data_IF_756625869330
#
_entry.id   IF_756625869330
#
_cell.length_a   1.000
_cell.length_b   1.000
_cell.length_c   1.000
_cell.angle_alpha   90.00
_cell.angle_beta   90.00
_cell.angle_gamma   90.00
#
_symmetry.space_group_name_H-M   'P 1'
#
loop_
_entity.id
_entity.type
_entity.pdbx_description
1 polymer ?
#
# COMPACT_ATOMS: atom_id res chain seq x y z
N UNK A 1 -10.60 -19.35 20.11
CA UNK A 1 -9.59 -19.03 20.23
C UNK A 1 -9.39 -17.61 19.12
N UNK A 2 -10.62 -17.46 18.16
CA UNK A 2 -10.76 -16.35 17.34
C UNK A 2 -11.10 -14.99 17.78
N UNK A 3 -12.14 -15.11 18.68
CA UNK A 3 -12.17 -14.16 19.80
C UNK A 3 -11.80 -13.44 20.45
N UNK A 4 -10.47 -13.96 20.77
CA UNK A 4 -9.07 -13.18 21.64
C UNK A 4 -8.41 -12.63 20.46
N UNK A 5 -8.05 -13.33 19.13
CA UNK A 5 -7.26 -12.68 18.27
C UNK A 5 -7.65 -11.33 18.14
N UNK A 6 -9.34 -11.78 17.58
CA UNK A 6 -10.16 -10.21 16.88
C UNK A 6 -9.90 -8.94 18.00
N UNK A 7 -10.12 -9.62 19.17
CA UNK A 7 -10.30 -8.25 20.34
C UNK A 7 -8.47 -8.31 20.31
N UNK A 8 -7.81 -9.05 20.46
CA UNK A 8 -6.17 -8.16 19.97
C UNK A 8 -5.73 -7.42 18.94
N UNK A 9 -6.43 -7.46 17.62
CA UNK A 9 -6.55 -6.50 16.31
C UNK A 9 -7.04 -5.66 16.91
N UNK A 10 -8.42 -5.26 17.45
CA UNK A 10 -9.27 -4.32 18.11
C UNK A 10 -8.67 -3.37 18.88
N UNK A 11 -7.63 -3.95 20.21
CA UNK A 11 -6.91 -3.36 20.54
C UNK A 11 -5.66 -2.82 20.08
N UNK A 12 -5.07 -3.14 19.28
CA UNK A 12 -3.84 -2.96 18.57
C UNK A 12 -4.18 -1.71 17.81
N UNK A 13 -5.55 -1.62 17.13
CA UNK A 13 -5.93 -1.21 15.68
C UNK A 13 -6.11 0.59 16.56
N UNK A 14 -6.96 0.31 17.86
CA UNK A 14 -7.56 1.54 18.77
C UNK A 14 -6.23 1.93 19.21
N UNK A 15 -4.61 1.60 19.95
CA UNK A 15 -3.97 1.96 20.29
C UNK A 15 -2.86 2.41 19.59
N UNK A 16 -3.01 2.30 18.44
CA UNK A 16 -2.25 2.67 17.42
C UNK A 16 -2.11 4.01 16.89
N UNK A 17 -3.60 4.90 17.14
CA UNK A 17 -2.83 6.39 16.62
C UNK A 17 -2.48 6.94 18.02
N UNK A 18 -2.92 6.80 18.82
CA UNK A 18 -2.35 7.02 20.03
C UNK A 18 -1.02 6.97 20.47
N UNK A 19 -0.52 5.78 20.23
CA UNK A 19 1.11 5.86 19.85
C UNK A 19 1.47 6.41 19.04
N UNK A 20 1.34 6.45 17.52
CA UNK A 20 1.76 7.49 16.56
C UNK A 20 1.67 9.07 16.89
N UNK A 21 0.62 9.47 17.32
CA UNK A 21 0.20 10.33 17.97
C UNK A 21 1.62 10.71 18.97
N UNK A 22 1.82 9.89 19.48
CA UNK A 22 2.94 10.59 21.51
C UNK A 22 4.34 10.80 21.12
N UNK A 23 4.65 10.47 19.58
CA UNK A 23 5.60 10.59 19.29
C UNK A 23 6.31 11.84 18.74
N UNK A 24 7.17 12.85 18.85
CA UNK A 24 6.99 14.24 18.70
C UNK A 24 7.87 14.22 17.02
N UNK A 25 6.91 14.77 16.13
CA UNK A 25 7.40 15.05 14.79
C UNK A 25 6.66 14.07 13.98
N UNK A 26 5.87 13.04 14.80
CA UNK A 26 5.17 12.24 13.54
C UNK A 26 5.67 11.32 12.58
N UNK A 27 7.29 11.21 12.67
CA UNK A 27 7.64 10.78 11.62
C UNK A 27 7.35 9.49 11.19
N UNK A 28 6.61 8.69 11.85
CA UNK A 28 6.15 7.08 11.42
C UNK A 28 4.59 7.07 11.04
N UNK A 29 3.93 6.93 9.67
CA UNK A 29 3.10 6.73 9.80
C UNK A 29 2.00 5.97 10.76
N UNK A 30 0.72 5.64 11.00
CA UNK A 30 0.08 4.99 11.61
C UNK A 30 0.33 3.54 10.90
N UNK A 31 -0.18 2.97 9.93
CA UNK A 31 0.01 2.27 9.31
C UNK A 31 1.57 1.00 9.58
N UNK A 32 2.48 1.71 9.86
CA UNK A 32 3.74 1.31 10.29
C UNK A 32 3.37 0.68 11.21
N UNK A 33 2.80 1.32 12.47
CA UNK A 33 2.98 0.49 13.79
C UNK A 33 1.39 -0.74 13.44
N UNK A 34 0.79 -0.62 12.55
CA UNK A 34 -0.09 -1.50 12.32
C UNK A 34 0.73 -2.98 12.30
N UNK A 35 1.38 -2.63 10.77
CA UNK A 35 1.93 -3.49 10.39
C UNK A 35 3.29 -4.10 10.85
N UNK A 36 4.06 -3.40 11.75
CA UNK A 36 4.74 -4.29 12.77
C UNK A 36 4.26 -4.72 13.88
N UNK A 37 3.12 -4.53 15.11
CA UNK A 37 2.74 -5.27 15.38
C UNK A 37 1.99 -6.20 15.19
N UNK A 38 1.38 -5.80 13.90
CA UNK A 38 0.99 -7.63 13.48
C UNK A 38 1.87 -8.45 13.09
N UNK A 39 2.86 -7.89 12.72
CA UNK A 39 4.32 -9.16 12.50
C UNK A 39 4.56 -9.54 13.81
N UNK A 40 4.76 -8.51 14.65
CA UNK A 40 5.33 -9.28 16.32
C UNK A 40 4.16 -10.47 16.83
N UNK A 41 2.99 -9.89 16.97
CA UNK A 41 1.86 -10.15 17.40
C UNK A 41 1.57 -11.65 17.05
N UNK A 42 1.80 -11.42 15.55
CA UNK A 42 1.36 -12.86 14.33
C UNK A 42 2.01 -13.84 14.95
N UNK A 43 1.79 -15.08 13.90
CA UNK A 43 1.58 -16.75 14.32
C UNK A 43 3.57 -16.30 14.00
N UNK A 44 4.17 -16.15 13.05
CA UNK A 44 5.42 -16.31 12.68
C UNK A 44 6.41 -15.55 14.26
N UNK A 45 6.02 -14.76 14.66
CA UNK A 45 6.88 -14.51 16.08
C UNK A 45 6.48 -14.79 17.39
N UNK A 46 5.27 -14.02 17.78
CA UNK A 46 4.72 -14.15 19.71
C UNK A 46 3.76 -15.35 19.55
N UNK A 47 3.40 -15.35 18.42
CA UNK A 47 1.50 -16.38 18.08
C UNK A 47 0.89 -16.28 19.07
N UNK A 48 0.31 -14.82 18.90
CA UNK A 48 -0.67 -14.19 20.14
C UNK A 48 -1.82 -14.16 19.15
N UNK A 49 -1.78 -13.86 17.99
CA UNK A 49 -2.74 -14.05 17.24
C UNK A 49 -2.87 -15.03 16.08
N UNK A 50 -3.96 -16.10 15.92
CA UNK A 50 -3.97 -16.93 15.40
C UNK A 50 -5.00 -16.64 13.86
N UNK A 51 -4.36 -16.83 12.85
CA UNK A 51 -5.06 -16.70 11.93
C UNK A 51 -6.12 -17.98 11.29
N UNK A 52 -7.48 -17.49 11.69
CA UNK A 52 -8.43 -18.20 12.12
C UNK A 52 -9.54 -17.63 10.58
N UNK A 53 -10.83 -18.52 10.48
CA UNK A 53 -11.54 -17.80 9.40
C UNK A 53 -12.50 -16.76 9.54
N UNK A 54 -12.04 -16.29 10.73
CA UNK A 54 -12.83 -14.63 11.39
C UNK A 54 -11.77 -13.89 11.33
N UNK A 55 -10.64 -14.11 11.05
CA UNK A 55 -9.76 -12.96 11.23
C UNK A 55 -9.03 -12.88 9.96
N UNK A 56 -9.47 -14.20 9.29
CA UNK A 56 -9.51 -13.82 7.09
C UNK A 56 -10.51 -13.52 6.93
N UNK A 57 -11.62 -13.41 7.52
CA UNK A 57 -13.00 -12.54 7.08
C UNK A 57 -12.42 -10.74 6.84
N UNK A 58 -12.39 -10.79 8.45
CA UNK A 58 -12.46 -9.62 8.50
C UNK A 58 -10.73 -9.05 7.58
N UNK A 59 -9.80 -9.39 7.46
CA UNK A 59 -8.60 -9.66 6.49
C UNK A 59 -9.24 -9.36 5.16
N UNK A 60 -10.43 -9.77 4.57
CA UNK A 60 -10.72 -9.52 2.90
C UNK A 60 -11.23 -8.68 3.05
N UNK A 61 -12.80 -8.79 4.58
CA UNK A 61 -13.06 -6.91 4.14
C UNK A 61 -12.70 -5.92 4.39
N UNK A 62 -11.69 -5.77 4.89
CA UNK A 62 -10.85 -4.63 5.12
C UNK A 62 -9.74 -4.23 3.40
N UNK A 63 -9.28 -5.64 3.09
CA UNK A 63 -8.70 -5.02 2.07
C UNK A 63 -9.79 -4.59 1.35
N UNK A 64 -11.51 -5.09 0.87
CA UNK A 64 -12.06 -4.94 -0.11
C UNK A 64 -12.30 -2.97 0.55
N UNK A 65 -12.59 -2.56 1.69
CA UNK A 65 -12.58 -1.47 1.78
C UNK A 65 -11.08 -0.52 1.57
N UNK A 66 -9.87 -1.14 1.71
CA UNK A 66 -8.56 -0.13 1.14
C UNK A 66 -8.71 -0.14 -0.31
N UNK A 67 -8.96 -1.38 -1.20
CA UNK A 67 -9.61 -0.93 -2.11
C UNK A 67 -10.90 0.32 -2.48
N UNK A 68 -12.13 0.19 -2.07
CA UNK A 68 -13.05 1.05 -2.09
C UNK A 68 -12.43 2.56 -1.90
N UNK A 69 -11.94 3.04 -0.79
CA UNK A 69 -11.13 3.77 -0.93
C UNK A 69 -9.90 3.97 -1.50
N UNK A 70 -9.33 3.33 -2.23
CA UNK A 70 -8.19 4.28 -3.09
C UNK A 70 -8.90 4.18 -4.74
N UNK A 71 -9.83 3.61 -4.76
CA UNK A 71 -10.99 3.97 -5.73
C UNK A 71 -11.43 5.24 -5.76
N UNK A 72 -12.47 5.56 -4.88
CA UNK A 72 -13.07 6.88 -4.65
C UNK A 72 -11.38 8.00 -4.20
N UNK A 73 -10.16 7.93 -4.12
CA UNK A 73 -9.59 9.03 -4.19
C UNK A 73 -8.70 9.33 -5.44
N UNK A 74 -9.13 8.42 -6.00
CA UNK A 74 -8.64 8.21 -8.12
C UNK A 74 -9.34 9.97 -8.78
N UNK A 75 -8.78 10.54 -8.81
CA UNK A 75 -9.75 11.79 -10.25
C UNK A 75 -9.66 10.99 -11.22
N UNK A 76 -10.56 10.70 -11.71
CA UNK A 76 -10.69 10.35 -13.44
C UNK A 76 -10.38 11.56 -14.46
N UNK A 77 -9.98 12.69 -13.66
CA UNK A 77 -9.38 13.63 -14.36
C UNK A 77 -7.97 13.63 -14.87
N UNK A 78 -7.08 13.02 -13.68
CA UNK A 78 -5.92 12.33 -13.40
C UNK A 78 -6.10 11.77 -14.21
N UNK A 79 -6.65 11.14 -14.64
CA UNK A 79 -5.94 9.75 -15.43
C UNK A 79 -6.54 9.84 -17.10
N UNK A 80 -7.14 10.86 -17.40
CA UNK A 80 -7.41 10.99 -18.84
C UNK A 80 -6.75 12.39 -19.66
N UNK A 81 -5.80 12.74 -18.76
CA UNK A 81 -5.33 14.36 -19.56
C UNK A 81 -4.35 13.76 -19.70
N UNK A 82 -3.07 14.98 -19.95
CA UNK A 82 -2.10 14.76 -20.84
C UNK A 82 -1.10 14.41 -19.81
N UNK A 83 -1.16 14.80 -18.24
CA UNK A 83 -0.46 14.22 -17.21
C UNK A 83 -0.79 12.25 -17.16
N UNK A 84 -2.06 11.73 -17.12
CA UNK A 84 -2.42 10.91 -17.05
C UNK A 84 -1.70 9.93 -18.47
N UNK A 85 -1.66 10.19 -19.50
CA UNK A 85 -0.60 9.67 -20.23
C UNK A 85 0.29 9.38 -20.87
N UNK A 86 1.44 10.42 -19.94
CA UNK A 86 2.55 9.93 -19.65
C UNK A 86 2.44 9.24 -18.63
N UNK A 87 1.88 9.68 -17.31
CA UNK A 87 2.16 8.45 -15.92
C UNK A 87 1.58 6.86 -16.31
N UNK A 88 0.82 6.61 -17.34
CA UNK A 88 0.58 5.62 -18.02
C UNK A 88 1.77 4.87 -18.80
N UNK A 89 2.89 5.79 -19.40
CA UNK A 89 3.71 5.42 -20.24
C UNK A 89 4.79 5.15 -19.43
N UNK A 90 5.07 6.10 -18.62
CA UNK A 90 6.01 5.90 -17.41
C UNK A 90 5.97 4.55 -16.42
N UNK A 91 4.67 4.38 -16.44
CA UNK A 91 3.86 3.12 -15.53
C UNK A 91 4.48 2.04 -16.20
N UNK A 92 4.12 1.61 -17.48
CA UNK A 92 4.58 0.38 -18.61
C UNK A 92 6.11 0.72 -18.82
N UNK A 93 6.70 1.80 -18.70
CA UNK A 93 8.33 1.59 -18.62
C UNK A 93 8.30 0.89 -17.78
N UNK A 94 8.50 1.88 -16.32
CA UNK A 94 8.76 1.32 -15.21
C UNK A 94 8.65 -0.22 -14.89
N UNK A 95 7.77 -0.58 -15.09
CA UNK A 95 7.28 -2.37 -15.29
C UNK A 95 7.59 -3.01 -16.01
N UNK A 96 7.74 -2.83 -17.65
CA UNK A 96 9.19 -3.51 -17.87
C UNK A 96 10.59 -3.32 -17.68
N UNK A 97 11.18 -2.37 -17.11
CA UNK A 97 12.37 -2.59 -16.34
C UNK A 97 11.99 -3.58 -15.47
N UNK A 98 11.50 -3.33 -14.67
CA UNK A 98 11.42 -4.09 -13.04
C UNK A 98 10.78 -5.75 -13.75
N UNK A 99 10.34 -5.84 -14.48
CA UNK A 99 10.13 -7.53 -14.82
C UNK A 99 11.31 -7.36 -15.52
N UNK A 100 12.05 -7.08 -16.63
CA UNK A 100 13.30 -8.03 -16.66
C UNK A 100 14.71 -7.41 -15.87
N UNK A 101 14.27 -6.44 -14.78
CA UNK A 101 15.46 -6.80 -13.79
C UNK A 101 15.20 -8.11 -12.69
N UNK A 102 13.75 -8.86 -12.84
CA UNK A 102 13.25 -9.29 -12.00
C UNK A 102 13.56 -11.02 -12.60
N UNK A 103 13.27 -10.86 -13.74
CA UNK A 103 13.66 -12.11 -14.87
C UNK A 103 15.20 -12.31 -15.15
N UNK A 104 16.12 -11.62 -14.77
CA UNK A 104 16.96 -11.60 -15.17
C UNK A 104 18.09 -11.96 -13.79
N UNK A 105 17.47 -11.60 -12.88
CA UNK A 105 18.32 -11.28 -11.43
C UNK A 105 17.62 -13.27 -11.04
N UNK A 106 18.95 -13.93 -10.81
CA UNK A 106 19.60 -15.04 -10.25
C UNK A 106 18.60 -15.48 -9.05
N UNK A 107 18.54 -14.89 -7.96
CA UNK A 107 18.01 -14.90 -6.77
C UNK A 107 16.08 -14.99 -7.02
N UNK A 108 15.70 -14.50 -7.77
CA UNK A 108 14.27 -14.07 -7.66
C UNK A 108 13.94 -15.45 -8.56
N UNK A 109 14.63 -16.04 -9.63
CA UNK A 109 14.53 -17.63 -10.14
C UNK A 109 14.66 -18.82 -9.52
N UNK A 110 15.18 -18.86 -8.61
CA UNK A 110 15.68 -19.67 -7.56
C UNK A 110 14.56 -19.86 -6.27
N UNK A 111 13.53 -18.90 -5.96
CA UNK A 111 12.72 -18.28 -4.96
C UNK A 111 11.63 -19.25 -5.34
N UNK A 112 10.88 -19.53 -6.75
CA UNK A 112 9.81 -19.85 -6.83
C UNK A 112 8.59 -18.97 -6.77
N UNK A 113 9.26 -17.73 -6.38
CA UNK A 113 8.52 -16.65 -6.53
C UNK A 113 7.42 -16.40 -8.06
N UNK A 114 6.71 -15.94 -8.43
CA UNK A 114 6.17 -15.61 -9.26
C UNK A 114 6.11 -14.14 -9.73
N UNK A 115 7.30 -14.25 -11.13
CA UNK A 115 8.22 -13.11 -11.15
C UNK A 115 6.99 -11.56 -11.86
N UNK A 116 6.01 -12.26 -12.12
CA UNK A 116 5.18 -10.85 -12.42
C UNK A 116 4.61 -10.21 -11.17
N UNK A 117 4.16 -11.00 -9.97
CA UNK A 117 3.84 -10.74 -8.76
C UNK A 117 4.75 -9.83 -8.21
N UNK A 118 6.08 -9.78 -7.70
CA UNK A 118 7.49 -9.38 -7.45
C UNK A 118 7.14 -8.30 -8.56
N UNK A 119 7.30 -8.29 -9.56
CA UNK A 119 7.30 -6.87 -10.75
C UNK A 119 5.91 -6.04 -10.34
N UNK A 120 4.95 -6.26 -10.03
CA UNK A 120 3.89 -5.40 -9.07
C UNK A 120 3.95 -5.20 -8.62
N UNK A 121 4.45 -6.06 -7.38
CA UNK A 121 4.80 -5.47 -5.86
C UNK A 121 5.84 -3.90 -5.85
N UNK A 122 6.73 -4.48 -6.97
CA UNK A 122 7.76 -3.37 -7.43
C UNK A 122 7.57 -2.31 -8.07
N UNK A 123 6.30 -1.97 -8.68
CA UNK A 123 5.73 -1.08 -9.99
C UNK A 123 4.63 -0.13 -9.01
N UNK A 124 4.16 -0.73 -7.72
CA UNK A 124 2.91 -0.65 -6.72
C UNK A 124 3.45 1.09 -6.18
N UNK A 125 2.59 1.87 -6.04
CA UNK A 125 2.76 2.98 -5.19
C UNK A 125 1.65 3.07 -4.05
N UNK A 126 1.68 3.65 -3.28
CA UNK A 126 0.54 4.40 -2.05
C UNK A 126 0.14 5.45 -2.30
N UNK A 127 -0.82 6.19 -2.70
CA UNK A 127 -1.28 7.34 -3.41
C UNK A 127 -2.06 7.65 -1.80
N UNK A 128 -2.63 7.09 -0.84
CA UNK A 128 -3.16 7.01 0.38
C UNK A 128 -1.84 7.32 1.55
N UNK A 129 -1.25 7.43 1.07
CA UNK A 129 0.21 7.91 2.11
C UNK A 129 0.61 9.34 1.43
N UNK A 130 0.31 9.16 0.31
CA UNK A 130 1.52 10.69 -0.93
C UNK A 130 0.30 11.54 -0.63
N UNK A 131 -0.87 11.70 -1.17
CA UNK A 131 -1.78 12.60 -1.18
C UNK A 131 -1.77 13.04 0.15
N UNK A 132 -1.80 13.47 1.67
CA UNK A 132 -1.45 13.60 2.96
C UNK A 132 -0.47 14.88 2.77
N UNK A 133 0.56 13.61 2.74
CA UNK A 133 2.22 14.61 2.39
C UNK A 133 2.17 15.96 1.54
N UNK A 134 1.25 15.61 0.28
CA UNK A 134 1.00 16.42 -0.52
C UNK A 134 0.12 17.81 0.09
N UNK A 135 -0.87 17.87 0.38
CA UNK A 135 -1.40 19.15 1.18
C UNK A 135 -0.76 19.59 2.10
N UNK A 136 0.57 19.15 2.82
CA UNK A 136 0.89 19.43 4.23
C UNK A 136 1.97 20.49 3.42
N UNK A 137 2.27 19.90 2.21
CA UNK A 137 3.61 20.80 1.43
C UNK A 137 2.77 21.84 0.47
N UNK A 138 1.57 21.97 0.46
CA UNK A 138 0.83 23.18 -0.31
C UNK A 138 1.18 22.56 -1.99
N UNK A 139 1.31 21.58 -2.54
CA UNK A 139 1.56 20.61 -3.57
C UNK A 139 0.66 20.85 -4.18
N UNK A 140 -0.58 20.24 -3.50
CA UNK A 140 -1.93 20.10 -4.37
C UNK A 140 -2.27 21.12 -5.35
N UNK A 141 -3.00 21.25 -6.35
CA UNK A 141 -3.20 22.03 -7.65
C UNK A 141 -1.87 22.77 -8.23
N UNK A 142 -0.67 22.54 -7.37
CA UNK A 142 0.70 22.60 -8.63
C UNK A 142 0.59 21.21 -9.56
N UNK A 143 1.01 21.84 -10.81
CA UNK A 143 1.62 21.14 -11.89
C UNK A 143 2.74 20.12 -11.06
N UNK A 144 3.42 20.16 -10.64
CA UNK A 144 4.34 19.03 -10.08
C UNK A 144 3.14 18.51 -9.29
N UNK A 145 2.26 18.65 -8.38
CA UNK A 145 1.32 17.54 -7.59
C UNK A 145 0.39 17.04 -8.19
N UNK A 146 -0.24 17.98 -9.85
CA UNK A 146 -0.91 17.04 -10.71
C UNK A 146 0.07 15.63 -11.44
N UNK A 147 1.18 16.22 -11.84
CA UNK A 147 1.88 14.96 -12.27
C UNK A 147 2.09 14.03 -11.16
N UNK A 148 2.96 14.16 -10.12
CA UNK A 148 3.02 13.04 -9.16
C UNK A 148 1.51 12.30 -8.37
N UNK A 149 0.37 13.09 -8.97
CA UNK A 149 -0.66 12.31 -9.16
C UNK A 149 -1.41 11.33 -9.92
N UNK A 150 -0.97 11.31 -11.11
CA UNK A 150 -1.22 10.76 -12.45
C UNK A 150 0.09 10.27 -12.40
N UNK A 151 1.11 10.25 -11.70
CA UNK A 151 1.93 8.68 -12.22
C UNK A 151 1.69 7.77 -10.69
N UNK A 152 1.08 8.42 -9.70
CA UNK A 152 0.87 8.35 -8.31
C UNK A 152 -0.45 6.42 -8.84
N UNK A 153 -1.26 7.06 -9.88
CA UNK A 153 -2.73 7.00 -9.59
C UNK A 153 -2.40 5.61 -10.79
N UNK A 154 -1.66 5.70 -11.41
CA UNK A 154 -1.39 4.45 -12.67
C UNK A 154 -0.28 3.20 -11.72
N UNK A 155 0.45 3.77 -10.92
CA UNK A 155 1.12 3.15 -10.14
C UNK A 155 -0.15 2.32 -9.18
N UNK A 156 -0.79 2.79 -8.42
CA UNK A 156 -1.76 1.60 -7.73
C UNK A 156 -3.11 1.08 -8.42
N UNK A 157 -3.20 1.89 -9.97
CA UNK A 157 -4.36 0.95 -10.78
C UNK A 157 -3.48 -0.41 -11.45
N UNK A 158 -2.03 0.71 -12.14
CA UNK A 158 -1.72 -0.55 -12.83
C UNK A 158 -1.71 -2.21 -12.41
N UNK A 159 -1.20 -2.05 -10.92
CA UNK A 159 -0.69 -3.52 -10.38
C UNK A 159 -2.28 -4.08 -10.35
N UNK A 160 -3.52 -3.53 -10.28
CA UNK A 160 -4.93 -4.03 -10.25
C UNK A 160 -5.71 -4.71 -11.02
N UNK A 161 -5.29 -4.00 -12.54
CA UNK A 161 -6.11 -4.68 -13.63
C UNK A 161 -4.95 -5.32 -14.63
#
# INVERSE_FOLDING_TARGET
MAFISLAIIALVAFASPFIASAIPGKPVPETVFLLVLGAVLGPHMLGVIHVDAEVSLVSELGLAFLFLLAGFEIDPKSITGVEGRYGLATWVVTFGIAWLAVRFTPWFSVSHFDGIAVTLALTSTALGTLVPIMRERSLTGTRVGDSILAYGTWGELGPVL
#
